data_IF_518727124532
#
_entry.id   IF_518727124532
#
_cell.length_a   1.000
_cell.length_b   1.000
_cell.length_c   1.000
_cell.angle_alpha   90.00
_cell.angle_beta   90.00
_cell.angle_gamma   90.00
#
_symmetry.space_group_name_H-M   'P 1'
#
loop_
_entity.id
_entity.type
_entity.pdbx_description
1 polymer ?
#
# COMPACT_ATOMS: atom_id res chain seq x y z
N UNK A 1 24.25 -1.96 49.77
CA UNK A 1 24.08 -2.25 48.35
C UNK A 1 24.51 -2.13 46.85
N UNK A 2 26.51 -1.70 47.26
CA UNK A 2 27.23 -1.65 46.17
C UNK A 2 28.12 -2.47 45.62
N UNK A 3 28.25 -3.71 46.59
CA UNK A 3 29.26 -5.34 46.46
C UNK A 3 28.10 -6.35 45.48
N UNK A 4 26.95 -6.37 45.47
CA UNK A 4 26.44 -7.18 45.12
C UNK A 4 26.47 -6.73 42.75
N UNK A 5 26.30 -5.53 43.21
CA UNK A 5 27.08 -5.10 41.45
C UNK A 5 28.16 -5.46 40.99
N UNK A 6 29.22 -4.92 41.67
CA UNK A 6 30.37 -5.61 41.53
C UNK A 6 31.03 -6.73 41.28
N UNK A 7 30.37 -7.90 42.39
CA UNK A 7 29.90 -9.35 41.68
C UNK A 7 29.02 -10.23 40.55
N UNK A 8 28.78 -9.32 40.88
CA UNK A 8 27.67 -9.84 39.44
C UNK A 8 28.22 -9.27 37.62
N UNK A 9 28.93 -8.33 37.98
CA UNK A 9 30.14 -7.80 36.42
C UNK A 9 31.05 -8.55 36.90
N UNK A 10 31.68 -9.29 37.69
CA UNK A 10 32.87 -10.40 37.94
C UNK A 10 32.26 -11.66 37.62
N UNK A 11 31.03 -12.27 37.79
CA UNK A 11 30.43 -13.38 37.52
C UNK A 11 29.94 -13.42 35.69
N UNK A 12 29.74 -12.28 35.54
CA UNK A 12 29.45 -11.74 33.91
C UNK A 12 30.60 -12.14 32.97
N UNK A 13 31.73 -11.25 33.53
CA UNK A 13 32.98 -11.78 32.48
C UNK A 13 33.98 -13.04 32.58
N UNK A 14 33.33 -14.14 33.95
CA UNK A 14 33.86 -15.13 34.41
C UNK A 14 33.04 -15.85 33.75
N UNK A 15 31.82 -15.61 33.10
CA UNK A 15 31.05 -16.58 32.54
C UNK A 15 30.34 -16.46 31.39
N UNK A 16 30.84 -15.09 30.78
CA UNK A 16 30.12 -14.49 29.56
C UNK A 16 30.12 -15.75 28.46
N UNK A 17 29.07 -15.61 27.43
CA UNK A 17 29.17 -16.45 26.31
C UNK A 17 31.03 -16.25 25.61
N UNK A 18 31.67 -17.10 24.60
CA UNK A 18 33.08 -17.08 24.97
C UNK A 18 32.63 -16.27 23.32
N UNK A 19 31.78 -15.96 22.75
CA UNK A 19 32.07 -14.80 21.87
C UNK A 19 31.34 -13.62 22.33
N UNK A 20 31.52 -13.47 23.62
CA UNK A 20 31.32 -11.58 23.85
C UNK A 20 32.07 -10.93 24.98
N UNK A 21 33.87 -11.87 24.47
CA UNK A 21 34.68 -11.53 25.74
C UNK A 21 35.67 -10.12 24.43
N UNK A 22 35.18 -10.19 23.12
CA UNK A 22 35.62 -9.19 22.18
C UNK A 22 34.62 -7.82 22.17
N UNK A 23 35.13 -6.73 22.08
CA UNK A 23 34.50 -5.66 21.98
C UNK A 23 34.04 -5.42 20.61
N UNK A 24 32.97 -4.77 20.42
CA UNK A 24 32.00 -4.57 19.20
C UNK A 24 33.20 -4.39 17.92
N UNK A 25 33.11 -5.05 17.13
CA UNK A 25 33.97 -5.05 16.12
C UNK A 25 34.41 -3.75 15.32
N UNK A 26 35.24 -3.06 15.24
CA UNK A 26 35.52 -1.41 14.57
C UNK A 26 34.38 -1.27 13.83
N UNK A 27 34.40 -2.13 12.41
CA UNK A 27 32.69 -2.41 11.82
C UNK A 27 31.58 -2.23 12.10
N UNK A 28 31.29 -2.46 13.65
CA UNK A 28 29.90 -2.56 14.05
C UNK A 28 28.95 -1.31 13.78
N UNK A 29 29.89 -0.22 13.94
CA UNK A 29 29.19 1.56 13.82
C UNK A 29 28.61 1.50 12.11
N UNK A 30 30.09 1.20 11.23
CA UNK A 30 29.52 1.28 9.77
C UNK A 30 28.29 0.03 9.39
N UNK A 31 28.10 -0.93 10.23
CA UNK A 31 26.73 -1.78 9.81
C UNK A 31 25.69 -1.57 10.39
N UNK A 32 26.05 -0.74 11.94
CA UNK A 32 24.32 -0.80 12.01
C UNK A 32 23.97 0.88 11.18
N UNK A 33 25.10 1.94 11.21
CA UNK A 33 24.68 3.22 10.39
C UNK A 33 24.09 2.85 8.87
N UNK A 34 24.56 1.60 7.87
CA UNK A 34 24.20 1.15 6.82
C UNK A 34 22.64 0.52 6.53
N UNK A 35 22.70 -0.64 7.84
CA UNK A 35 21.49 -1.04 8.16
C UNK A 35 20.31 -0.08 8.24
N UNK A 36 20.19 0.81 8.99
CA UNK A 36 19.48 2.44 9.02
C UNK A 36 19.02 3.26 7.94
N UNK A 37 20.51 3.46 7.02
CA UNK A 37 20.23 3.99 5.73
C UNK A 37 19.22 3.23 4.59
N UNK A 38 19.95 1.45 4.75
CA UNK A 38 18.87 0.65 4.19
C UNK A 38 17.45 0.80 4.42
N UNK A 39 17.11 0.70 5.47
CA UNK A 39 15.89 0.98 6.13
C UNK A 39 15.03 1.88 5.89
N UNK A 40 15.48 3.25 6.22
CA UNK A 40 15.22 4.29 5.38
C UNK A 40 14.55 4.01 3.95
N UNK A 41 15.81 3.99 3.23
CA UNK A 41 15.73 3.78 2.07
C UNK A 41 14.95 3.30 1.27
N UNK A 42 14.35 1.64 2.21
CA UNK A 42 12.78 1.23 1.62
C UNK A 42 11.85 1.81 2.02
N UNK A 43 11.83 2.67 3.34
CA UNK A 43 10.84 2.90 3.83
C UNK A 43 10.30 3.77 2.64
N UNK A 44 11.50 4.98 2.81
CA UNK A 44 11.57 6.22 1.54
C UNK A 44 10.41 5.62 0.03
N UNK A 45 11.17 4.35 -0.19
CA UNK A 45 10.65 4.05 -1.56
C UNK A 45 9.57 3.43 -1.59
N UNK A 46 8.56 2.58 -0.38
CA UNK A 46 7.79 1.92 -0.46
C UNK A 46 6.25 3.06 -0.08
N UNK A 47 6.96 4.87 0.77
CA UNK A 47 6.52 5.20 0.28
C UNK A 47 5.98 5.97 -0.79
N UNK A 48 7.06 6.26 -1.33
CA UNK A 48 6.95 7.21 -3.09
C UNK A 48 6.16 6.19 -4.08
N UNK A 49 6.34 4.39 -3.84
CA UNK A 49 5.33 3.80 -4.78
C UNK A 49 4.07 4.03 -4.05
N UNK A 50 3.58 4.08 -2.93
CA UNK A 50 2.71 4.55 -2.44
C UNK A 50 1.58 5.49 -3.22
N UNK A 51 2.61 6.66 -2.64
CA UNK A 51 2.31 7.96 -3.58
C UNK A 51 1.90 8.13 -4.77
N UNK A 52 2.67 7.28 -5.95
CA UNK A 52 2.52 6.80 -6.88
C UNK A 52 1.12 6.17 -7.31
N UNK A 53 1.24 5.01 -6.74
CA UNK A 53 0.03 4.29 -6.64
C UNK A 53 -1.83 5.26 -6.45
N UNK A 54 -1.08 5.92 -5.34
CA UNK A 54 -2.53 6.50 -5.36
C UNK A 54 -2.96 7.42 -6.54
N UNK A 55 -1.76 8.29 -7.18
CA UNK A 55 -2.10 9.36 -7.75
C UNK A 55 -1.91 8.34 -9.97
N UNK A 56 -1.77 7.52 -9.84
CA UNK A 56 -2.32 6.48 -10.97
C UNK A 56 -3.39 5.36 -10.43
N UNK A 57 -4.13 5.50 -10.99
CA UNK A 57 -4.92 4.30 -10.95
C UNK A 57 -4.48 2.56 -11.42
N UNK A 58 -3.04 2.53 -10.99
CA UNK A 58 -2.97 1.16 -11.33
C UNK A 58 -2.81 0.84 -9.67
N UNK A 59 -3.61 0.04 -9.38
CA UNK A 59 -3.23 -0.82 -8.68
C UNK A 59 -2.22 -1.90 -8.90
N UNK A 60 -1.76 -2.64 -8.03
CA UNK A 60 -0.91 -3.05 -7.98
C UNK A 60 -1.64 -4.98 -9.07
N UNK A 61 -1.15 -6.01 -9.47
CA UNK A 61 -1.53 -6.93 -10.07
C UNK A 61 -2.32 -7.89 -8.81
N UNK A 62 -1.62 -7.93 -8.30
CA UNK A 62 -1.68 -8.76 -6.81
C UNK A 62 -2.26 -8.33 -5.53
N UNK A 63 -2.83 -7.04 -5.54
CA UNK A 63 -3.87 -6.10 -4.74
C UNK A 63 -5.13 -5.94 -5.80
N UNK A 64 -5.11 -6.14 -6.59
CA UNK A 64 -6.46 -6.77 -7.69
C UNK A 64 -7.27 -8.18 -7.10
N UNK A 65 -7.44 -7.90 -6.01
CA UNK A 65 -9.20 -8.19 -6.04
C UNK A 65 -9.96 -7.55 -6.79
N UNK A 66 -11.10 -8.30 -7.65
CA UNK A 66 -11.78 -7.70 -8.55
C UNK A 66 -12.42 -6.56 -7.81
N UNK A 67 -11.82 -4.86 -8.27
CA UNK A 67 -12.23 -4.04 -7.72
C UNK A 67 -13.62 -4.40 -7.97
N UNK A 68 -14.90 -4.46 -6.89
CA UNK A 68 -16.06 -4.69 -7.63
C UNK A 68 -16.29 -3.33 -7.69
N UNK A 69 -16.85 -3.78 -9.36
CA UNK A 69 -16.94 -2.34 -9.59
C UNK A 69 -18.32 -2.41 -9.07
N UNK A 70 -18.28 -0.83 -8.61
CA UNK A 70 -19.65 -0.15 -7.96
C UNK A 70 -20.99 -0.56 -8.59
N UNK A 71 -21.76 -1.42 -8.06
CA UNK A 71 -22.86 -2.05 -8.28
C UNK A 71 -23.86 -1.03 -9.63
N UNK A 72 -23.26 0.49 -9.10
CA UNK A 72 -23.73 1.28 -10.05
C UNK A 72 -23.44 1.38 -11.33
N UNK A 73 -22.18 0.80 -11.28
CA UNK A 73 -21.06 1.16 -12.50
C UNK A 73 -21.36 -0.26 -13.57
N UNK A 74 -21.48 -0.78 -12.80
CA UNK A 74 -21.94 -2.74 -13.66
C UNK A 74 -23.43 -1.68 -14.15
N UNK A 75 -24.38 -1.77 -13.82
CA UNK A 75 -25.43 -1.33 -13.74
C UNK A 75 -25.46 -0.19 -15.20
N UNK A 76 -24.51 0.63 -15.25
CA UNK A 76 -24.68 1.42 -16.16
C UNK A 76 -23.60 0.95 -17.50
N UNK A 77 -22.74 0.08 -17.35
CA UNK A 77 -22.23 -0.37 -18.38
C UNK A 77 -23.66 -1.50 -19.05
N UNK A 78 -24.31 -2.48 -18.66
CA UNK A 78 -25.17 -3.30 -18.61
C UNK A 78 -26.33 -2.74 -18.91
N UNK A 79 -26.60 -1.29 -19.12
CA UNK A 79 -27.57 -0.43 -19.26
C UNK A 79 -27.35 -0.09 -21.12
N UNK A 80 -25.75 0.89 -20.93
CA UNK A 80 -25.63 0.70 -22.31
C UNK A 80 -25.26 0.03 -23.28
N UNK A 81 -25.14 -1.28 -22.74
CA UNK A 81 -24.85 -2.21 -23.55
C UNK A 81 -26.42 -2.76 -24.40
N UNK A 82 -27.18 -2.86 -23.57
CA UNK A 82 -28.70 -3.68 -24.35
C UNK A 82 -29.09 -1.86 -25.16
N UNK A 83 -28.77 -0.73 -24.72
CA UNK A 83 -28.96 -0.06 -25.54
C UNK A 83 -28.80 0.52 -26.73
N UNK A 84 -27.12 -0.11 -27.00
CA UNK A 84 -26.45 -0.60 -27.88
C UNK A 84 -26.84 -1.41 -29.08
N UNK A 85 -27.12 -2.67 -28.35
CA UNK A 85 -28.07 -3.75 -28.89
C UNK A 85 -29.37 -3.55 -29.54
N UNK A 86 -29.84 -2.06 -29.34
CA UNK A 86 -31.60 -2.07 -29.22
C UNK A 86 -32.48 -2.69 -28.64
N UNK A 87 -31.74 -3.52 -27.48
CA UNK A 87 -32.91 -4.09 -26.51
C UNK A 87 -33.70 -3.19 -25.79
N UNK A 88 -33.81 -2.00 -25.64
CA UNK A 88 -34.27 -0.66 -25.15
C UNK A 88 -34.70 0.47 -25.87
N UNK A 89 -36.03 0.87 -25.82
CA UNK A 89 -36.16 2.11 -26.42
C UNK A 89 -35.37 3.03 -25.21
N UNK A 90 -35.42 4.33 -26.10
CA UNK A 90 -34.20 5.81 -25.65
C UNK A 90 -35.28 6.12 -24.95
N UNK A 91 -36.57 5.62 -24.20
CA UNK A 91 -37.48 6.38 -23.07
C UNK A 91 -36.62 5.66 -21.96
N UNK A 92 -37.04 4.15 -22.23
CA UNK A 92 -36.49 3.35 -21.00
C UNK A 92 -35.15 3.74 -20.38
N UNK A 93 -34.67 3.79 -21.62
CA UNK A 93 -33.07 4.09 -21.11
C UNK A 93 -32.80 5.35 -19.77
N UNK A 94 -33.78 6.31 -20.58
CA UNK A 94 -33.32 7.43 -19.86
C UNK A 94 -34.04 7.50 -18.70
N UNK A 95 -34.64 6.48 -18.40
CA UNK A 95 -36.21 6.47 -17.43
C UNK A 95 -35.13 5.59 -16.53
N UNK A 96 -33.95 4.29 -16.45
CA UNK A 96 -33.44 3.78 -16.11
C UNK A 96 -31.73 4.64 -15.67
N UNK A 97 -31.34 5.46 -16.46
CA UNK A 97 -30.07 6.46 -16.55
C UNK A 97 -30.52 7.14 -15.15
N UNK A 98 -31.57 7.64 -15.23
CA UNK A 98 -32.37 8.89 -14.19
C UNK A 98 -31.86 8.36 -12.93
N UNK A 99 -32.38 6.48 -12.61
CA UNK A 99 -32.88 6.33 -11.44
C UNK A 99 -31.32 5.50 -10.97
N UNK A 100 -29.87 5.52 -11.68
CA UNK A 100 -28.74 5.38 -11.54
C UNK A 100 -28.21 6.52 -11.50
N UNK A 101 -28.78 7.95 -11.61
CA UNK A 101 -28.34 9.30 -11.65
C UNK A 101 -26.72 9.56 -12.31
N UNK A 102 -27.37 9.00 -13.64
CA UNK A 102 -26.23 9.02 -14.55
C UNK A 102 -27.11 10.17 -15.56
N UNK A 103 -25.87 10.90 -16.22
CA UNK A 103 -26.49 11.67 -17.44
C UNK A 103 -25.68 11.50 -18.50
N UNK A 104 -26.31 10.57 -19.53
CA UNK A 104 -25.20 10.38 -20.53
C UNK A 104 -24.72 11.82 -21.50
N UNK A 105 -23.33 11.93 -21.72
CA UNK A 105 -22.48 12.95 -22.06
C UNK A 105 -21.96 13.79 -21.08
N UNK A 106 -22.17 13.33 -19.65
CA UNK A 106 -21.32 14.52 -18.73
C UNK A 106 -19.96 13.81 -18.48
N UNK A 107 -19.29 12.96 -18.67
CA UNK A 107 -18.06 12.52 -18.67
C UNK A 107 -17.27 12.94 -18.92
N UNK A 108 -17.20 13.71 -20.31
CA UNK A 108 -16.32 14.15 -21.11
C UNK A 108 -15.32 15.39 -21.06
N UNK A 109 -16.14 16.23 -19.85
CA UNK A 109 -15.55 17.40 -19.88
C UNK A 109 -15.04 17.69 -18.17
N UNK A 110 -14.38 16.62 -17.66
CA UNK A 110 -13.17 16.46 -16.73
C UNK A 110 -11.91 16.44 -16.30
N UNK A 111 -11.67 15.91 -17.87
CA UNK A 111 -10.22 15.58 -17.98
C UNK A 111 -9.40 16.22 -19.39
N UNK A 112 -9.16 17.31 -18.87
CA UNK A 112 -8.02 18.27 -19.78
C UNK A 112 -7.00 19.09 -19.22
#
# INVERSE_FOLDING_TARGET
>A
MTTTLTAAAEAATRYGPGWAGHGPPPFAPFVGAAMLCLLILLIALGAFLLVRAKKGHHRPPWAGGPSAESPENAARRVLADRFAKGDITVEEFMERASALNWTPGQEERGRR
#
